data_IF_317395844462
#
_entry.id   IF_317395844462
#
_cell.length_a   1.000
_cell.length_b   1.000
_cell.length_c   1.000
_cell.angle_alpha   90.00
_cell.angle_beta   90.00
_cell.angle_gamma   90.00
#
_symmetry.space_group_name_H-M   'P 1'
#
loop_
_entity.id
_entity.type
_entity.pdbx_description
1 polymer ?
#
# COMPACT_ATOMS: atom_id res chain seq x y z
N UNK A 1 11.13 2.27 4.11
CA UNK A 1 11.16 1.91 5.11
C UNK A 1 11.63 2.63 6.89
N UNK A 2 12.86 2.01 6.86
CA UNK A 2 13.95 2.20 7.71
C UNK A 2 14.44 3.63 8.28
N UNK A 3 14.31 4.54 7.76
CA UNK A 3 14.83 5.53 7.67
C UNK A 3 13.17 6.18 7.76
N UNK A 4 12.66 6.22 6.71
CA UNK A 4 11.19 6.70 6.90
C UNK A 4 10.45 6.70 8.60
N UNK A 5 10.64 5.11 8.56
CA UNK A 5 10.19 5.27 9.92
C UNK A 5 10.95 5.78 11.34
N UNK A 6 12.21 5.97 11.46
CA UNK A 6 12.76 6.43 11.98
C UNK A 6 12.57 7.92 12.34
N UNK A 7 12.35 8.77 11.33
CA UNK A 7 11.81 10.11 11.07
C UNK A 7 10.48 10.35 12.05
N UNK A 8 9.88 9.64 11.43
CA UNK A 8 8.08 9.91 12.00
C UNK A 8 7.83 9.91 13.18
N UNK A 9 8.90 8.51 13.57
CA UNK A 9 9.03 8.77 14.93
C UNK A 9 9.15 9.57 15.87
N UNK A 10 10.03 10.34 15.76
CA UNK A 10 10.92 11.47 16.16
C UNK A 10 9.36 13.05 16.14
N UNK A 11 8.45 12.67 15.75
CA UNK A 11 6.99 13.19 15.00
C UNK A 11 5.81 12.74 16.02
N UNK A 12 5.24 11.23 15.85
CA UNK A 12 4.60 10.43 16.23
C UNK A 12 5.45 9.30 16.89
N UNK A 13 4.92 9.24 18.12
CA UNK A 13 5.74 8.66 19.16
C UNK A 13 5.42 6.73 18.81
N UNK A 14 4.19 6.85 18.69
CA UNK A 14 3.15 5.15 18.62
C UNK A 14 2.40 5.58 17.26
N UNK A 15 2.87 4.81 15.88
CA UNK A 15 2.01 4.80 14.92
C UNK A 15 2.56 2.88 14.36
N UNK A 16 1.69 3.39 13.40
CA UNK A 16 1.77 1.88 12.61
C UNK A 16 2.66 2.94 11.17
N UNK A 17 3.69 3.10 10.30
CA UNK A 17 3.92 3.35 9.24
C UNK A 17 3.37 2.29 8.08
N UNK A 18 2.40 2.73 7.39
CA UNK A 18 2.22 2.06 5.78
C UNK A 18 2.40 2.68 4.62
N UNK A 19 3.74 1.72 4.03
CA UNK A 19 4.28 2.23 2.92
C UNK A 19 4.13 1.32 2.26
N UNK A 20 2.99 2.19 1.08
CA UNK A 20 2.82 1.40 0.00
C UNK A 20 3.42 1.87 -1.44
N UNK A 21 4.12 0.78 -1.77
CA UNK A 21 4.63 0.93 -3.08
C UNK A 21 4.34 0.61 -4.37
N UNK A 22 5.04 0.47 -5.50
CA UNK A 22 4.49 -0.21 -6.87
C UNK A 22 4.67 -1.62 -6.72
N UNK A 23 5.37 -1.76 -5.42
CA UNK A 23 5.51 -3.86 -5.73
C UNK A 23 4.69 -4.84 -4.20
N UNK A 24 5.09 -3.85 -3.30
CA UNK A 24 5.87 -4.39 -1.68
C UNK A 24 4.60 -3.10 -1.01
N UNK A 25 4.14 -3.33 0.44
CA UNK A 25 3.60 -2.80 1.52
C UNK A 25 4.49 -3.05 2.85
N UNK A 26 5.20 -1.83 3.14
CA UNK A 26 6.03 -2.10 4.30
C UNK A 26 5.16 -1.82 5.73
N UNK A 27 4.97 -2.35 7.14
CA UNK A 27 4.21 -2.02 8.01
C UNK A 27 5.05 -2.04 9.06
N UNK A 28 5.24 -1.05 9.54
CA UNK A 28 6.52 -1.00 10.20
C UNK A 28 5.96 -0.56 11.62
N UNK A 29 6.10 -0.68 12.72
CA UNK A 29 5.63 -0.48 14.17
C UNK A 29 6.25 0.48 14.58
N UNK A 30 6.18 1.59 14.99
CA UNK A 30 6.86 2.88 15.61
C UNK A 30 5.98 2.82 17.36
N UNK A 31 6.90 2.70 17.83
CA UNK A 31 6.65 2.73 19.63
C UNK A 31 7.92 3.92 20.35
N UNK A 32 7.15 4.70 21.00
CA UNK A 32 8.28 5.39 21.78
C UNK A 32 8.74 6.30 21.22
N UNK A 33 8.47 6.55 20.02
CA UNK A 33 9.39 6.91 18.97
C UNK A 33 10.57 6.68 17.92
N UNK A 34 10.79 5.29 17.73
CA UNK A 34 11.90 4.51 16.93
C UNK A 34 10.83 3.60 16.52
N UNK A 35 11.36 2.99 15.75
CA UNK A 35 10.89 1.95 14.49
C UNK A 35 10.93 0.43 15.20
N UNK A 36 10.07 -0.08 15.79
CA UNK A 36 10.30 -1.29 16.58
C UNK A 36 9.77 -2.58 16.10
N UNK A 37 10.18 -2.29 14.92
CA UNK A 37 10.59 -3.63 13.84
C UNK A 37 11.07 -5.08 14.60
N UNK A 38 10.50 -6.13 14.31
CA UNK A 38 11.01 -7.25 14.97
C UNK A 38 11.90 -8.27 13.93
N UNK A 39 11.54 -8.16 12.50
CA UNK A 39 12.43 -8.57 11.42
C UNK A 39 13.26 -7.81 10.98
N UNK A 40 14.67 -7.78 10.57
CA UNK A 40 15.70 -7.21 9.43
C UNK A 40 15.47 -7.50 8.48
N UNK A 41 15.03 -8.86 8.18
CA UNK A 41 15.80 -9.31 6.37
C UNK A 41 13.98 -9.30 5.82
N UNK A 42 14.23 -9.60 4.83
CA UNK A 42 12.62 -9.53 3.96
C UNK A 42 12.54 -10.94 4.52
N UNK A 43 12.74 -12.46 4.77
CA UNK A 43 12.47 -13.46 5.40
C UNK A 43 11.40 -13.25 6.34
N UNK A 44 12.08 -12.57 7.45
CA UNK A 44 11.49 -12.53 9.02
C UNK A 44 10.61 -11.70 9.15
N UNK A 45 10.49 -10.26 8.04
CA UNK A 45 9.44 -9.41 7.82
C UNK A 45 8.48 -9.71 7.11
N UNK A 46 8.59 -10.69 5.98
CA UNK A 46 7.53 -11.92 5.48
C UNK A 46 6.58 -12.30 6.77
N UNK A 47 7.25 -13.20 7.93
CA UNK A 47 6.73 -14.04 8.72
C UNK A 47 6.30 -13.66 9.79
N UNK A 48 6.86 -12.20 9.84
CA UNK A 48 6.14 -11.37 11.13
C UNK A 48 5.24 -10.29 10.63
N UNK A 49 4.94 -10.16 9.38
CA UNK A 49 3.39 -9.36 9.28
C UNK A 49 3.99 -7.87 8.54
N UNK A 50 5.57 -7.44 8.88
CA UNK A 50 5.99 -6.38 8.50
C UNK A 50 6.75 -6.22 7.13
N UNK A 51 6.11 -7.03 6.06
CA UNK A 51 6.28 -6.70 4.58
C UNK A 51 5.29 -7.49 4.35
N UNK A 52 4.35 -7.02 3.48
CA UNK A 52 3.31 -8.05 2.72
C UNK A 52 3.70 -7.52 1.14
N UNK A 53 3.60 -8.62 0.29
CA UNK A 53 4.27 -8.87 -1.07
C UNK A 53 3.34 -8.24 -2.09
N UNK A 54 2.44 -6.86 -1.77
CA UNK A 54 1.33 -6.58 -2.62
C UNK A 54 1.78 -4.87 -2.64
N UNK A 55 1.45 -4.57 -3.89
CA UNK A 55 1.57 -2.87 -3.84
C UNK A 55 0.58 -2.54 -5.20
N UNK A 56 0.46 -1.10 -5.39
CA UNK A 56 -1.03 -0.94 -6.10
C UNK A 56 -0.22 -0.43 -7.55
N UNK A 57 1.02 -1.43 -8.42
CA UNK A 57 1.08 -1.21 -9.36
C UNK A 57 1.16 -2.85 -10.00
N UNK A 58 2.49 -3.41 -9.74
CA UNK A 58 3.17 -4.98 -9.72
C UNK A 58 2.54 -6.26 -9.92
N UNK A 59 1.86 -5.79 -8.91
CA UNK A 59 1.27 -7.39 -7.59
C UNK A 59 -0.09 -7.79 -9.33
N UNK A 60 0.74 -9.39 -9.65
CA UNK A 60 -0.49 -9.81 -10.10
C UNK A 60 -1.70 -10.42 -9.54
N UNK A 61 -2.97 -10.19 -10.37
CA UNK A 61 -4.01 -10.67 -9.65
C UNK A 61 -3.95 -12.24 -8.98
N UNK A 62 -3.34 -12.80 -9.25
CA UNK A 62 -3.05 -14.61 -9.32
C UNK A 62 -2.62 -14.53 -6.99
N UNK A 63 -2.04 -13.13 -6.98
CA UNK A 63 -1.17 -13.60 -5.73
C UNK A 63 -2.19 -12.88 -4.47
N UNK A 64 -3.14 -12.37 -5.29
CA UNK A 64 -4.49 -11.67 -4.30
C UNK A 64 -5.26 -12.66 -4.53
N UNK A 65 -6.17 -13.84 -5.08
CA UNK A 65 -7.06 -14.42 -4.73
C UNK A 65 -6.95 -15.87 -6.05
N UNK A 66 -7.63 -16.70 -5.78
CA UNK A 66 -7.53 -17.63 -6.81
C UNK A 66 -8.81 -17.75 -7.20
N UNK A 67 -10.29 -16.84 -7.44
CA UNK A 67 -11.29 -16.84 -7.92
C UNK A 67 -12.36 -15.49 -7.82
N UNK A 68 -12.93 -14.80 -8.41
CA UNK A 68 -13.75 -13.33 -8.13
C UNK A 68 -15.04 -14.34 -8.71
N UNK A 69 -16.00 -13.68 -7.86
CA UNK A 69 -17.04 -13.21 -8.29
C UNK A 69 -17.56 -12.68 -9.40
N UNK A 70 -18.39 -12.84 -10.91
CA UNK A 70 -18.75 -12.26 -11.83
C UNK A 70 -19.87 -12.86 -11.98
N UNK A 71 -21.01 -12.20 -12.22
CA UNK A 71 -22.73 -12.20 -13.06
C UNK A 71 -23.16 -13.56 -11.45
N UNK A 72 -22.49 -13.08 -9.75
CA UNK A 72 -23.77 -13.82 -9.39
C UNK A 72 -22.81 -15.57 -9.33
N UNK A 73 -21.99 -15.89 -9.79
CA UNK A 73 -20.92 -16.94 -9.93
C UNK A 73 -19.76 -16.62 -9.62
N UNK A 74 -19.44 -17.49 -8.85
CA UNK A 74 -17.62 -17.88 -8.65
C UNK A 74 -17.09 -18.60 -9.51
N UNK A 75 -15.97 -17.80 -10.35
CA UNK A 75 -15.43 -17.98 -11.35
C UNK A 75 -13.63 -18.00 -11.18
N UNK A 76 -13.02 -19.50 -11.36
CA UNK A 76 -11.62 -19.56 -11.01
C UNK A 76 -10.74 -18.72 -12.12
N UNK A 77 -9.46 -17.78 -11.51
CA UNK A 77 -8.87 -17.62 -12.23
C UNK A 77 -8.26 -18.30 -13.02
N UNK A 78 -8.34 -18.06 -14.65
CA UNK A 78 -7.06 -17.63 -15.13
C UNK A 78 -5.50 -18.07 -14.77
N UNK A 79 -4.40 -19.45 -14.60
CA UNK A 79 -3.48 -19.04 -13.83
C UNK A 79 -2.03 -18.35 -14.64
N UNK A 80 -2.56 -17.51 -15.44
CA UNK A 80 -1.81 -16.43 -16.43
C UNK A 80 -1.74 -14.67 -16.18
N UNK A 81 -0.39 -14.10 -15.99
CA UNK A 81 -0.69 -13.08 -15.45
C UNK A 81 -0.86 -11.90 -16.43
N UNK A 82 -2.58 -12.29 -16.92
CA UNK A 82 -3.01 -11.05 -17.69
C UNK A 82 -3.33 -9.80 -17.45
N UNK A 83 -3.12 -9.77 -15.60
CA UNK A 83 -3.61 -8.28 -14.85
C UNK A 83 -2.97 -8.26 -14.16
N UNK A 84 -3.00 -7.00 -13.58
CA UNK A 84 -2.19 -6.49 -12.25
C UNK A 84 -3.04 -5.27 -11.46
N UNK A 85 -2.39 -5.40 -10.44
CA UNK A 85 -2.84 -4.03 -9.14
C UNK A 85 -2.99 -2.96 -9.96
N UNK A 86 -2.53 -2.01 -10.72
CA UNK A 86 -2.39 -0.99 -11.56
C UNK A 86 -3.35 -0.88 -12.54
N UNK A 87 -4.33 -2.04 -12.96
CA UNK A 87 -5.32 -2.29 -13.93
C UNK A 87 -6.30 -1.85 -13.15
N UNK A 88 -6.35 -2.79 -11.94
CA UNK A 88 -7.54 -2.46 -10.85
C UNK A 88 -7.56 -1.42 -10.27
N UNK A 89 -6.91 -0.80 -10.15
CA UNK A 89 -6.88 0.60 -9.47
C UNK A 89 -6.88 1.80 -10.22
N UNK A 90 -6.51 1.48 -11.56
CA UNK A 90 -6.90 2.77 -12.91
C UNK A 90 -8.56 2.39 -13.32
N UNK A 91 -8.91 1.47 -13.01
CA UNK A 91 -10.53 0.71 -13.12
C UNK A 91 -11.12 1.32 -12.12
N UNK A 92 -10.94 1.07 -11.08
CA UNK A 92 -11.71 1.55 -9.51
C UNK A 92 -11.77 3.63 -10.15
N UNK A 93 -10.18 4.08 -10.46
CA UNK A 93 -10.17 5.13 -10.72
C UNK A 93 -9.31 6.10 -9.14
N UNK A 94 -8.44 5.02 -8.64
CA UNK A 94 -7.94 5.42 -7.30
C UNK A 94 -6.36 5.10 -7.57
N UNK A 95 -6.09 4.76 -8.47
CA UNK A 95 -4.52 5.07 -9.22
C UNK A 95 -4.07 6.52 -9.21
N UNK A 96 -3.33 6.91 -8.46
CA UNK A 96 -2.13 8.31 -8.54
C UNK A 96 -2.00 8.53 -10.46
N UNK A 97 -2.00 9.67 -10.98
CA UNK A 97 -1.12 9.69 -11.91
C UNK A 97 0.25 9.70 -11.94
N UNK A 98 0.69 8.83 -13.26
CA UNK A 98 2.16 8.66 -13.01
C UNK A 98 2.39 7.71 -12.27
N UNK A 99 1.69 7.10 -11.27
CA UNK A 99 2.42 6.07 -10.86
C UNK A 99 2.78 4.24 -11.23
N UNK A 100 1.87 4.35 -12.32
CA UNK A 100 2.19 3.12 -13.18
C UNK A 100 3.17 3.22 -14.18
N UNK A 101 4.71 3.23 -14.08
CA UNK A 101 5.81 3.50 -15.18
C UNK A 101 6.10 2.17 -15.77
N UNK A 102 5.32 0.86 -15.42
CA UNK A 102 5.70 -0.47 -15.66
C UNK A 102 4.81 -0.45 -17.01
N UNK A 103 5.08 -1.45 -18.15
CA UNK A 103 4.71 -2.08 -19.21
C UNK A 103 3.44 -2.52 -18.64
N UNK A 104 2.65 -2.89 -19.34
CA UNK A 104 0.91 -3.24 -19.38
C UNK A 104 1.15 -5.19 -19.37
N UNK A 105 0.26 -5.69 -18.31
CA UNK A 105 0.57 -7.56 -18.73
C UNK A 105 0.60 -8.11 -20.11
N UNK A 106 -0.22 -7.23 -21.09
CA UNK A 106 -0.02 -7.77 -22.42
C UNK A 106 0.74 -6.48 -23.40
N UNK A 107 1.61 -5.67 -22.86
CA UNK A 107 1.86 -4.83 -23.55
C UNK A 107 1.86 -3.74 -24.40
N UNK A 108 -0.30 -3.69 -24.30
CA UNK A 108 -0.84 -2.65 -25.03
C UNK A 108 -0.49 -1.37 -23.99
N UNK A 109 -1.46 -0.66 -24.23
CA UNK A 109 -1.81 0.61 -23.66
C UNK A 109 -2.85 0.22 -22.43
N UNK A 110 -2.72 1.76 -21.80
CA UNK A 110 -3.27 1.39 -19.90
C UNK A 110 -4.54 2.43 -20.30
N UNK A 111 -5.19 2.55 -20.91
CA UNK A 111 -6.57 3.17 -20.97
C UNK A 111 -7.30 2.32 -19.85
N UNK A 112 -8.77 3.03 -19.08
CA UNK A 112 -9.32 2.22 -18.78
C UNK A 112 -10.05 0.78 -19.24
N UNK A 113 -10.31 0.97 -20.60
CA UNK A 113 -11.08 -0.15 -21.35
C UNK A 113 -10.11 -1.22 -21.73
N UNK A 114 -8.41 -0.85 -21.59
CA UNK A 114 -7.54 -2.04 -21.86
C UNK A 114 -7.45 -2.88 -20.66
N UNK A 115 -7.54 -1.98 -18.98
CA UNK A 115 -7.30 -2.42 -18.03
C UNK A 115 -8.24 -3.66 -18.03
N UNK A 116 -9.42 -3.07 -18.23
CA UNK A 116 -10.78 -4.08 -18.33
C UNK A 116 -10.27 -4.92 -19.17
N UNK A 117 -10.09 -5.40 -20.67
CA UNK A 117 -9.39 -6.19 -21.52
C UNK A 117 -8.67 -7.09 -20.92
N UNK A 118 -7.95 -6.87 -20.06
CA UNK A 118 -6.66 -7.48 -19.11
C UNK A 118 -7.52 -8.30 -17.79
N UNK A 119 -8.37 -7.62 -17.07
CA UNK A 119 -9.35 -7.53 -15.92
C UNK A 119 -10.40 -8.80 -16.67
N UNK A 120 -10.79 -9.02 -18.05
CA UNK A 120 -11.72 -9.67 -18.29
C UNK A 120 -11.04 -11.05 -18.53
N UNK A 121 -9.83 -11.36 -19.01
CA UNK A 121 -9.12 -12.41 -19.27
C UNK A 121 -8.45 -13.34 -18.17
N UNK A 122 -8.55 -12.41 -16.83
CA UNK A 122 -8.26 -13.12 -15.68
C UNK A 122 -9.02 -14.19 -15.19
N UNK A 123 -10.74 -13.98 -15.37
CA UNK A 123 -11.89 -15.09 -15.22
C UNK A 123 -12.82 -15.59 -16.50
N UNK A 124 -11.15 -15.71 -17.74
CA UNK A 124 -11.81 -16.46 -19.15
C UNK A 124 -12.73 -15.95 -19.79
N UNK A 125 -13.14 -14.50 -19.70
CA UNK A 125 -13.70 -13.75 -20.51
C UNK A 125 -12.92 -12.43 -21.92
N UNK A 126 -13.92 -12.19 -22.65
CA UNK A 126 -13.58 -11.33 -23.32
C UNK A 126 -14.00 -9.34 -22.53
N UNK A 127 -13.64 -8.39 -23.23
CA UNK A 127 -14.07 -7.70 -22.48
C UNK A 127 -15.37 -7.09 -22.94
N UNK A 128 -16.38 -7.71 -23.82
CA UNK A 128 -17.10 -7.36 -24.54
C UNK A 128 -18.76 -8.16 -23.88
N UNK A 129 -18.01 -9.11 -23.09
CA UNK A 129 -18.83 -9.96 -22.27
C UNK A 129 -19.18 -9.34 -20.48
N UNK A 130 -19.09 -8.14 -20.74
CA UNK A 130 -19.56 -7.48 -19.60
C UNK A 130 -19.69 -5.86 -19.57
N UNK A 131 -20.32 -5.37 -18.80
CA UNK A 131 -20.48 -3.57 -18.85
C UNK A 131 -19.32 -3.11 -17.66
N UNK A 132 -19.28 -1.74 -18.38
CA UNK A 132 -18.20 -0.82 -16.81
C UNK A 132 -18.29 -1.35 -16.00
N UNK A 133 -19.68 -1.42 -15.56
CA UNK A 133 -20.30 -1.48 -13.45
C UNK A 133 -19.57 -3.01 -13.81
N UNK A 134 -20.01 -3.94 -13.97
CA UNK A 134 -19.25 -5.19 -14.20
C UNK A 134 -18.14 -5.42 -13.92
N UNK A 135 -17.44 -4.73 -14.51
CA UNK A 135 -15.73 -4.29 -14.73
C UNK A 135 -15.32 -4.04 -13.89
N UNK A 136 -15.57 -2.85 -12.98
CA UNK A 136 -15.89 -1.78 -11.96
C UNK A 136 -15.62 -2.73 -10.58
N UNK A 137 -16.98 -3.41 -10.81
CA UNK A 137 -17.63 -4.39 -9.40
C UNK A 137 -16.01 -5.58 -9.87
N UNK A 138 -15.46 -5.87 -10.51
CA UNK A 138 -15.02 -7.02 -10.20
C UNK A 138 -13.20 -6.54 -9.91
N UNK A 139 -12.78 -5.36 -10.60
CA UNK A 139 -11.14 -4.59 -9.58
C UNK A 139 -11.99 -4.34 -8.17
N UNK A 140 -12.89 -3.83 -8.09
CA UNK A 140 -13.44 -3.76 -6.28
C UNK A 140 -13.26 -4.99 -5.75
N UNK A 141 -13.47 -5.73 -5.60
CA UNK A 141 -13.61 -7.61 -5.25
C UNK A 141 -11.83 -7.43 -4.90
N UNK A 142 -10.87 -7.35 -6.04
CA UNK A 142 -9.63 -7.68 -6.03
C UNK A 142 -8.53 -6.70 -4.84
N UNK A 143 -9.42 -5.20 -5.75
CA UNK A 143 -8.35 -4.37 -4.37
C UNK A 143 -9.14 -4.25 -2.98
N UNK A 144 -10.33 -5.01 -2.72
CA UNK A 144 -10.80 -5.50 -1.51
C UNK A 144 -10.15 -6.74 -1.11
N UNK A 145 -9.30 -8.03 -1.69
CA UNK A 145 -8.53 -8.71 -1.57
C UNK A 145 -7.36 -8.04 -1.36
N UNK A 146 -6.71 -7.55 -1.45
CA UNK A 146 -5.51 -6.91 -1.79
C UNK A 146 -5.91 -5.39 -0.01
N UNK A 147 -6.72 -5.31 0.08
CA UNK A 147 -6.86 -4.51 1.20
C UNK A 147 -7.12 -5.39 2.57
N UNK A 148 -7.51 -6.73 2.53
CA UNK A 148 -7.82 -7.99 3.80
C UNK A 148 -6.18 -7.95 4.00
N UNK A 149 -5.58 -8.24 3.31
CA UNK A 149 -3.80 -9.10 2.90
C UNK A 149 -3.12 -8.08 4.16
N UNK A 150 -3.72 -6.80 3.52
CA UNK A 150 -2.73 -5.64 4.74
C UNK A 150 -3.79 -5.38 6.11
N UNK A 151 -4.98 -5.97 6.06
CA UNK A 151 -5.92 -5.54 7.30
C UNK A 151 -5.16 -6.38 8.01
N UNK A 152 -4.78 -8.04 7.90
CA UNK A 152 -4.51 -8.86 8.95
C UNK A 152 -3.31 -8.80 8.93
N UNK A 153 -2.16 -8.79 8.19
CA UNK A 153 -1.08 -7.93 8.82
C UNK A 153 -1.31 -6.72 9.87
N UNK A 154 -1.94 -5.95 9.16
CA UNK A 154 -1.73 -4.48 10.36
C UNK A 154 -2.79 -5.52 11.79
N UNK A 155 -3.75 -6.12 11.52
CA UNK A 155 -4.42 -6.57 12.83
C UNK A 155 -3.25 -7.40 13.70
N UNK A 156 -2.38 -8.35 12.83
CA UNK A 156 -1.40 -8.64 14.15
C UNK A 156 -0.16 -7.67 14.36
N UNK A 157 0.14 -6.68 13.75
CA UNK A 157 0.75 -5.93 14.45
C UNK A 157 0.42 -5.17 15.28
N UNK A 158 -0.87 -4.57 15.30
CA UNK A 158 -1.22 -3.69 15.65
C UNK A 158 -2.51 -4.06 17.48
N UNK A 159 -1.74 -5.53 17.49
CA UNK A 159 -2.48 -6.83 18.26
C UNK A 159 -0.90 -6.66 19.86
N UNK A 160 0.14 -6.06 19.06
CA UNK A 160 1.47 -6.27 20.01
C UNK A 160 1.17 -5.15 21.40
N UNK A 161 1.85 -5.75 22.38
CA UNK A 161 1.21 -5.22 24.10
C UNK A 161 1.90 -3.51 24.03
N UNK A 162 2.81 -3.22 23.12
CA UNK A 162 3.77 -2.25 22.92
C UNK A 162 2.94 -1.28 22.19
N UNK A 163 2.13 -1.51 21.69
CA UNK A 163 0.94 -0.78 20.64
C UNK A 163 -0.06 -0.12 21.43
N UNK A 164 -0.22 1.37 21.09
CA UNK A 164 -1.46 2.21 21.84
C UNK A 164 -2.27 1.50 20.71
N UNK A 165 -3.50 1.40 21.80
CA UNK A 165 -5.15 1.29 21.08
C UNK A 165 -5.55 2.23 20.31
N UNK A 166 -5.01 2.99 20.23
CA UNK A 166 -5.16 4.44 19.44
C UNK A 166 -4.22 5.37 18.48
N UNK A 167 -3.40 4.20 18.47
CA UNK A 167 -2.05 4.58 17.74
C UNK A 167 -3.01 4.57 16.24
N UNK A 168 -2.14 5.98 15.38
CA UNK A 168 -2.83 6.28 14.46
C UNK A 168 -1.61 5.37 13.02
N UNK A 169 -2.72 4.94 11.84
CA UNK A 169 -1.57 4.94 10.93
C UNK A 169 -0.95 5.94 10.36
N UNK A 170 0.62 5.57 9.77
CA UNK A 170 1.03 6.69 8.79
C UNK A 170 0.93 6.20 7.22
N UNK A 171 0.25 6.93 6.52
CA UNK A 171 0.02 6.97 5.04
C UNK A 171 1.26 7.24 4.14
N UNK A 172 2.16 6.62 3.48
CA UNK A 172 3.21 6.62 2.80
C UNK A 172 3.66 5.73 1.27
N UNK A 173 3.61 6.21 0.54
CA UNK A 173 4.25 5.83 -0.67
C UNK A 173 2.86 6.17 -1.85
N UNK A 174 3.53 5.64 -3.10
CA UNK A 174 2.27 5.76 -3.85
C UNK A 174 0.46 5.18 -3.48
N UNK A 175 0.86 4.14 -3.32
CA UNK A 175 -0.48 3.36 -2.34
C UNK A 175 -0.82 4.21 -1.52
N UNK A 176 -0.85 5.07 -1.09
CA UNK A 176 -0.86 5.88 0.59
C UNK A 176 -2.88 6.23 0.41
N UNK A 177 -3.97 6.06 -0.76
CA UNK A 177 -4.86 6.17 -0.47
C UNK A 177 -5.61 4.79 0.05
N UNK A 178 -4.55 3.45 -0.53
CA UNK A 178 -5.14 2.01 0.36
C UNK A 178 -4.91 2.16 1.64
N UNK A 179 -4.30 3.04 2.48
CA UNK A 179 -4.35 2.87 3.97
C UNK A 179 -5.15 3.86 4.51
N UNK A 180 -5.98 5.07 4.13
CA UNK A 180 -7.10 5.35 4.57
C UNK A 180 -8.45 4.54 4.90
N UNK A 181 -8.58 3.99 3.29
CA UNK A 181 -9.24 2.51 3.70
C UNK A 181 -8.79 1.55 4.22
N UNK A 182 -7.53 1.47 4.85
CA UNK A 182 -7.35 0.13 5.93
C UNK A 182 -7.86 1.30 7.37
N UNK A 183 -7.27 1.99 7.54
CA UNK A 183 -7.23 2.74 8.63
C UNK A 183 -8.98 2.74 9.52
N UNK A 184 -10.02 2.97 8.28
CA UNK A 184 -11.26 3.07 8.26
C UNK A 184 -11.57 1.42 8.99
N UNK A 185 -10.86 0.70 8.13
CA UNK A 185 -11.67 -0.65 8.18
C UNK A 185 -11.17 -1.06 9.59
N UNK A 186 -10.17 -0.63 10.13
CA UNK A 186 -9.62 -0.94 11.71
C UNK A 186 -9.85 0.13 12.54
N UNK A 187 -10.39 0.90 12.67
CA UNK A 187 -11.32 2.55 13.44
C UNK A 187 -10.61 2.80 13.74
N UNK A 188 -9.20 3.66 13.04
CA UNK A 188 -7.70 4.23 13.41
C UNK A 188 -7.59 5.11 12.83
N UNK A 189 -7.30 6.34 13.20
CA UNK A 189 -7.04 7.79 12.60
C UNK A 189 -5.94 7.32 11.48
N UNK A 190 -5.97 8.32 10.04
CA UNK A 190 -4.73 7.82 9.02
C UNK A 190 -4.26 9.22 9.49
N UNK A 191 -3.10 9.04 9.17
CA UNK A 191 -2.37 10.53 8.91
C UNK A 191 -1.56 10.90 7.76
N UNK A 192 -1.32 11.35 6.64
CA UNK A 192 -0.24 11.27 5.62
C UNK A 192 1.11 11.74 6.04
N UNK A 193 1.54 10.77 5.43
CA UNK A 193 3.05 11.46 5.46
C UNK A 193 3.77 12.60 5.27
N UNK A 194 2.91 13.30 4.31
CA UNK A 194 3.12 14.86 4.24
C UNK A 194 2.43 16.03 5.12
N UNK A 195 1.46 15.32 5.92
CA UNK A 195 1.01 16.33 6.92
C UNK A 195 1.90 16.38 7.82
N UNK A 196 2.32 14.63 8.39
CA UNK A 196 3.02 14.65 9.72
C UNK A 196 4.77 15.56 9.50
N UNK A 197 4.77 15.83 8.32
CA UNK A 197 6.45 16.56 8.06
C UNK A 197 5.89 17.94 7.34
N UNK A 198 4.96 18.36 7.48
CA UNK A 198 4.03 19.39 6.82
C UNK A 198 5.05 21.02 7.39
N UNK A 199 6.00 20.95 8.31
CA UNK A 199 6.67 21.89 8.79
C UNK A 199 7.86 21.71 8.47
N UNK A 200 8.70 20.74 8.14
CA UNK A 200 9.71 20.39 7.55
C UNK A 200 10.13 20.17 5.84
N UNK A 201 9.18 20.46 5.16
CA UNK A 201 8.95 20.59 3.40
C UNK A 201 8.79 21.33 2.94
N UNK A 202 9.82 22.24 2.04
CA UNK A 202 9.27 23.26 1.42
C UNK A 202 8.24 23.30 0.28
N UNK A 203 7.39 23.79 -0.08
CA UNK A 203 6.58 23.91 -1.96
C UNK A 203 5.62 22.96 -1.38
N UNK A 204 5.08 22.40 -2.69
CA UNK A 204 4.02 20.78 -2.77
C UNK A 204 4.84 20.03 -2.37
N UNK A 205 4.24 19.11 -1.77
CA UNK A 205 4.55 17.64 -1.23
C UNK A 205 3.95 16.70 -1.84
N UNK A 206 3.81 16.58 -2.91
CA UNK A 206 2.57 15.57 -3.66
C UNK A 206 3.68 14.51 -4.05
N UNK A 207 4.91 14.70 -4.47
CA UNK A 207 6.05 13.92 -4.69
C UNK A 207 6.54 13.28 -3.34
N UNK A 208 6.63 13.73 -2.07
CA UNK A 208 7.49 13.42 -1.16
C UNK A 208 7.08 12.10 -0.08
N UNK A 209 5.54 11.91 -0.68
CA UNK A 209 5.33 10.54 -0.32
C UNK A 209 5.60 9.60 -1.28
N UNK A 210 6.19 9.53 -2.32
CA UNK A 210 6.68 8.80 -3.39
C UNK A 210 8.29 8.60 -3.45
N UNK A 211 8.50 9.65 -2.71
CA UNK A 211 10.09 9.81 -2.29
C UNK A 211 10.12 9.50 -0.76
N UNK A 212 9.44 9.18 -0.05
CA UNK A 212 9.74 9.03 1.37
C UNK A 212 10.71 8.80 2.36
N UNK A 213 11.64 7.69 1.77
CA UNK A 213 13.13 7.36 2.03
C UNK A 213 14.15 8.67 2.06
N UNK A 214 14.18 9.05 0.61
CA UNK A 214 15.31 9.98 0.37
C UNK A 214 14.74 11.54 1.43
N UNK A 215 13.61 11.82 1.52
CA UNK A 215 13.43 12.73 2.24
C UNK A 215 13.76 12.72 3.57
N UNK A 216 13.42 11.45 3.96
CA UNK A 216 13.46 10.85 5.70
C UNK A 216 15.28 10.90 5.76
N UNK A 217 16.17 10.46 5.03
CA UNK A 217 17.66 10.24 5.20
C UNK A 217 18.24 11.93 5.15
N UNK A 218 17.44 13.00 4.15
CA UNK A 218 17.62 14.33 3.76
C UNK A 218 17.47 14.73 5.47
N UNK A 219 16.50 14.96 6.13
CA UNK A 219 16.01 15.98 7.26
C UNK A 219 16.35 15.21 8.61
N UNK A 220 16.71 13.77 8.55
CA UNK A 220 17.43 13.09 9.49
C UNK A 220 19.24 13.97 9.67
N UNK A 221 19.89 13.78 8.35
CA UNK A 221 21.37 14.34 8.17
C UNK A 221 21.11 15.74 8.55
N UNK A 222 20.15 16.40 8.04
CA UNK A 222 19.92 17.76 8.62
C UNK A 222 20.05 18.41 9.53
N UNK A 223 20.09 17.25 10.90
CA UNK A 223 19.57 17.78 12.46
C UNK A 223 21.05 17.25 12.94
N UNK A 224 21.33 18.47 14.07
CA UNK A 224 22.27 17.87 14.81
C UNK A 224 21.57 16.52 15.46
N UNK A 225 23.45 16.07 15.89
CA UNK A 225 23.32 15.04 16.42
C UNK A 225 22.30 14.94 17.96
N UNK A 226 21.66 13.81 18.56
CA UNK A 226 21.50 14.06 19.93
C UNK A 226 22.45 14.31 20.61
N UNK A 227 22.65 15.20 21.66
CA UNK A 227 23.21 15.23 22.34
C UNK A 227 23.57 14.55 23.77
N UNK A 228 24.60 14.19 24.07
CA UNK A 228 24.38 12.67 25.29
C UNK A 228 23.74 12.68 26.10
N UNK A 229 23.08 14.04 26.68
CA UNK A 229 22.18 14.06 28.01
C UNK A 229 20.80 13.59 28.13
N UNK A 230 20.13 13.48 26.67
CA UNK A 230 19.17 12.52 25.79
C UNK A 230 18.88 10.51 26.07
N UNK A 231 19.89 9.84 26.91
CA UNK A 231 19.61 9.11 26.82
C UNK A 231 19.50 8.32 28.37
#
# INVERSE_FOLDING_TARGET
WHATAALLGRHVPDALLVDVGSTTTDLIPIVGGRAAAAGYGDAERLETGELVYTGVVRTPLLALADHAPFQGRRTRLMAETFSHAADVYRITGDLPEGADQQASGDGKGKSVTESETRLARMIGRDRGEGTDEAWRALARHFAEAQLRLLHDAAAGLLSRPDMPAAAPLIACGAGAFLVEALAQRLGRRCLAFTAVLAERIAGRPDWASTCGPALAVALLSAEPAPTKEAR
#
